data_IF_473464474649
#
_entry.id   IF_473464474649
#
_cell.length_a   1.000
_cell.length_b   1.000
_cell.length_c   1.000
_cell.angle_alpha   90.00
_cell.angle_beta   90.00
_cell.angle_gamma   90.00
#
_symmetry.space_group_name_H-M   'P 1'
#
loop_
_entity.id
_entity.type
_entity.pdbx_description
1 polymer ?
#
# COMPACT_ATOMS: atom_id res chain seq x y z
N UNK A 1 15.21 -0.50 9.82
CA UNK A 1 13.57 -0.05 9.72
C UNK A 1 12.74 -1.11 10.11
N UNK A 2 11.72 -0.81 11.41
CA UNK A 2 10.35 -2.16 11.41
C UNK A 2 9.87 -2.17 10.38
N UNK A 3 9.54 -2.99 9.57
CA UNK A 3 7.93 -3.87 8.77
C UNK A 3 7.60 -4.54 9.37
N UNK A 4 6.21 -4.36 9.31
CA UNK A 4 4.88 -5.26 9.68
C UNK A 4 4.44 -6.00 8.67
N UNK A 5 3.91 -7.55 8.92
CA UNK A 5 3.14 -8.09 7.67
C UNK A 5 2.07 -8.83 8.30
N UNK A 6 1.44 -9.27 7.74
CA UNK A 6 0.24 -9.70 7.99
C UNK A 6 0.96 -10.69 8.56
N UNK A 7 0.09 -12.28 9.34
CA UNK A 7 -0.70 -11.24 10.62
C UNK A 7 -0.57 -10.64 11.97
N UNK A 8 1.00 -10.32 11.91
CA UNK A 8 2.10 -9.84 12.91
C UNK A 8 0.76 -8.55 13.34
N UNK A 9 0.73 -8.50 14.83
CA UNK A 9 0.05 -7.21 15.49
C UNK A 9 0.55 -6.25 14.87
N UNK A 10 0.21 -5.08 14.83
CA UNK A 10 1.08 -3.68 14.59
C UNK A 10 1.69 -3.18 15.79
N UNK A 11 2.90 -2.74 16.35
CA UNK A 11 2.90 -2.41 17.46
C UNK A 11 3.94 -1.30 17.13
N UNK A 12 3.55 -0.04 16.89
CA UNK A 12 3.92 1.25 17.08
C UNK A 12 4.48 2.28 17.84
N UNK A 13 5.63 2.72 17.83
CA UNK A 13 6.65 3.16 19.24
C UNK A 13 5.95 4.57 18.76
N UNK A 14 5.86 4.82 19.95
CA UNK A 14 5.51 6.16 20.29
C UNK A 14 5.73 7.48 19.59
N UNK A 15 5.24 8.43 18.28
CA UNK A 15 5.46 9.05 17.18
C UNK A 15 6.24 8.19 16.45
N UNK A 16 6.21 6.88 16.32
CA UNK A 16 6.55 6.17 14.97
C UNK A 16 5.68 6.16 13.90
N UNK A 17 6.26 6.98 12.88
CA UNK A 17 5.47 7.14 11.49
C UNK A 17 5.20 5.67 10.88
N UNK A 18 4.28 5.45 10.25
CA UNK A 18 4.03 4.75 9.60
C UNK A 18 2.87 4.58 8.14
N UNK A 19 3.92 3.86 7.13
CA UNK A 19 3.39 4.08 5.79
C UNK A 19 3.01 2.52 5.27
N UNK A 20 1.48 2.57 4.23
CA UNK A 20 1.16 1.41 4.13
C UNK A 20 1.33 1.03 2.69
N UNK A 21 2.00 -0.02 2.34
CA UNK A 21 2.61 -0.21 1.27
C UNK A 21 1.33 -0.81 0.06
N UNK A 22 0.03 0.19 0.04
CA UNK A 22 -1.20 -0.69 -1.05
C UNK A 22 -1.08 -0.62 -2.63
N UNK A 23 -1.71 -1.49 -3.23
CA UNK A 23 -1.58 -1.35 -4.53
C UNK A 23 -1.19 -3.10 -5.01
N UNK A 24 -0.70 -3.49 -6.43
CA UNK A 24 -0.67 -4.80 -6.78
C UNK A 24 0.07 -5.90 -6.09
N UNK A 25 -0.32 -6.70 -6.01
CA UNK A 25 -0.34 -7.80 -5.35
C UNK A 25 -0.14 -9.12 -6.17
N UNK A 26 0.29 -9.33 -6.53
CA UNK A 26 0.12 -10.27 -7.88
C UNK A 26 0.26 -11.66 -7.70
N UNK A 27 0.30 -12.24 -6.49
CA UNK A 27 0.71 -13.71 -6.30
C UNK A 27 2.30 -14.49 -6.92
N UNK A 28 3.16 -13.64 -7.12
CA UNK A 28 4.57 -13.69 -7.68
C UNK A 28 4.66 -13.14 -9.12
N UNK A 29 3.66 -13.01 -9.71
CA UNK A 29 3.82 -13.08 -11.09
C UNK A 29 4.30 -11.26 -11.16
N UNK A 30 3.94 -10.42 -10.35
CA UNK A 30 4.40 -9.07 -9.95
C UNK A 30 5.15 -8.94 -9.79
N UNK A 31 6.40 -8.25 -10.22
CA UNK A 31 7.90 -7.47 -9.21
C UNK A 31 7.89 -7.32 -7.54
N UNK A 32 7.97 -7.79 -6.96
CA UNK A 32 7.95 -7.42 -5.55
C UNK A 32 8.38 -5.67 -5.35
N UNK A 33 7.45 -4.55 -5.84
CA UNK A 33 7.89 -3.37 -5.74
C UNK A 33 7.89 -2.97 -4.24
N UNK A 34 7.21 -3.47 -3.18
CA UNK A 34 7.12 -3.77 -1.99
C UNK A 34 8.27 -3.60 -1.56
N UNK A 35 9.01 -5.03 -1.59
CA UNK A 35 10.62 -4.81 -1.32
C UNK A 35 11.72 -3.88 -1.80
N UNK A 36 11.40 -3.72 -3.17
CA UNK A 36 12.46 -2.54 -3.55
C UNK A 36 12.40 -1.62 -2.42
N UNK A 37 11.02 -0.62 -2.28
CA UNK A 37 10.52 0.44 -1.33
C UNK A 37 11.25 -0.28 0.12
N UNK A 38 11.55 -0.95 1.09
CA UNK A 38 11.28 -1.30 1.94
C UNK A 38 13.67 -1.37 1.88
N UNK A 39 13.72 -1.98 0.95
CA UNK A 39 15.24 -1.94 0.64
C UNK A 39 15.91 -0.31 0.66
N UNK A 40 14.95 0.81 -0.37
CA UNK A 40 15.38 1.88 -0.64
C UNK A 40 15.45 2.75 0.83
N UNK A 41 14.49 2.70 1.41
CA UNK A 41 14.75 3.16 2.70
C UNK A 41 15.28 2.57 3.77
N UNK A 42 15.87 1.28 4.01
CA UNK A 42 16.43 0.63 4.82
C UNK A 42 16.94 1.60 5.97
N UNK A 43 18.01 2.42 5.48
CA UNK A 43 18.60 3.22 5.81
C UNK A 43 18.54 4.38 7.01
N UNK A 44 17.35 4.41 6.22
CA UNK A 44 16.15 5.63 7.40
C UNK A 44 15.41 4.93 8.26
N UNK A 45 15.81 5.49 9.55
CA UNK A 45 15.21 4.86 11.09
C UNK A 45 13.72 5.88 11.56
N UNK A 46 13.40 6.71 10.64
CA UNK A 46 11.92 7.88 11.27
C UNK A 46 10.90 6.97 11.23
N UNK A 47 10.39 6.05 10.42
CA UNK A 47 9.02 5.57 9.94
C UNK A 47 9.39 4.36 9.88
N UNK A 48 8.40 3.41 9.98
CA UNK A 48 8.00 2.31 9.41
C UNK A 48 7.13 1.49 8.06
N UNK A 49 7.16 0.66 7.91
CA UNK A 49 6.55 -0.38 6.83
C UNK A 49 5.47 -0.91 7.35
N UNK A 50 4.18 -0.46 6.89
CA UNK A 50 2.85 -1.74 7.10
C UNK A 50 2.65 -2.21 5.61
N UNK A 51 3.10 -3.80 5.41
CA UNK A 51 3.84 -4.44 3.97
C UNK A 51 2.19 -5.40 4.15
N UNK A 52 1.15 -4.98 3.33
CA UNK A 52 0.44 -6.58 3.27
C UNK A 52 0.49 -7.79 2.63
N UNK A 53 1.76 -7.36 1.50
CA UNK A 53 2.01 -9.10 0.92
C UNK A 53 2.66 -9.75 2.51
N UNK A 54 1.90 -11.07 2.41
CA UNK A 54 1.65 -11.95 3.01
C UNK A 54 2.84 -12.81 2.92
N UNK A 55 3.92 -13.08 3.42
CA UNK A 55 4.87 -14.00 3.21
C UNK A 55 4.57 -15.69 3.08
N UNK A 56 3.18 -16.46 3.74
CA UNK A 56 2.95 -17.29 3.73
C UNK A 56 1.64 -17.47 3.02
N UNK A 57 0.89 -16.61 2.38
CA UNK A 57 0.21 -16.42 1.50
C UNK A 57 -0.42 -18.06 0.09
N UNK A 58 -1.16 -18.95 0.30
CA UNK A 58 -1.68 -19.47 0.04
C UNK A 58 -2.82 -19.38 -1.36
N UNK A 59 -2.44 -20.08 -2.50
CA UNK A 59 -3.66 -19.43 -3.31
C UNK A 59 -5.11 -20.19 -3.42
N UNK A 60 -4.77 -21.11 -2.14
CA UNK A 60 -5.62 -22.19 -2.42
C UNK A 60 -6.60 -22.03 -1.11
N UNK A 61 -6.22 -20.68 -0.20
CA UNK A 61 -7.62 -20.08 0.68
C UNK A 61 -8.58 -19.62 0.05
N UNK A 62 -9.91 -20.24 0.46
CA UNK A 62 -11.11 -19.94 -0.13
C UNK A 62 -11.26 -18.27 0.14
N UNK A 63 -11.74 -16.91 -0.35
CA UNK A 63 -11.84 -16.05 -0.08
C UNK A 63 -13.43 -15.28 0.15
N UNK A 64 -13.51 -15.95 1.65
CA UNK A 64 -14.93 -16.47 2.46
C UNK A 64 -14.55 -15.51 3.80
N UNK A 65 -15.08 -14.68 3.95
CA UNK A 65 -15.68 -14.29 5.94
C UNK A 65 -14.71 -15.70 7.27
N UNK A 66 -15.63 -16.58 6.83
CA UNK A 66 -15.21 -18.17 7.13
C UNK A 66 -14.24 -18.91 6.94
N UNK A 67 -13.31 -18.08 6.08
CA UNK A 67 -12.01 -19.39 6.12
C UNK A 67 -10.92 -17.70 6.99
N UNK A 68 -10.46 -18.74 8.39
CA UNK A 68 -9.77 -17.47 9.17
C UNK A 68 -8.39 -17.30 8.45
N UNK A 69 -7.64 -17.74 7.45
CA UNK A 69 -6.65 -17.11 7.40
C UNK A 69 -6.68 -15.85 6.12
N UNK A 70 -7.71 -16.07 4.87
CA UNK A 70 -8.48 -14.97 4.40
C UNK A 70 -9.21 -13.89 5.43
N UNK A 71 -9.82 -14.22 6.48
CA UNK A 71 -10.54 -13.27 7.12
C UNK A 71 -9.15 -12.22 8.22
N UNK A 72 -8.44 -13.24 8.81
CA UNK A 72 -7.11 -12.50 9.29
C UNK A 72 -6.54 -11.62 8.25
N UNK A 73 -6.20 -11.64 6.83
CA UNK A 73 -5.43 -10.99 6.03
C UNK A 73 -6.05 -9.87 5.33
N UNK A 74 -7.42 -9.80 5.34
CA UNK A 74 -8.28 -8.61 5.07
C UNK A 74 -8.25 -7.63 6.16
N UNK A 75 -8.63 -8.25 7.88
CA UNK A 75 -8.51 -7.34 8.55
C UNK A 75 -7.76 -7.05 9.10
N UNK A 76 -6.56 -7.47 8.94
CA UNK A 76 -5.06 -6.95 9.07
C UNK A 76 -5.04 -5.83 7.97
N UNK A 77 -5.12 -5.79 7.13
CA UNK A 77 -4.68 -4.83 5.96
C UNK A 77 -5.97 -3.66 6.28
N UNK A 78 -7.10 -4.25 6.30
CA UNK A 78 -8.14 -2.88 6.74
C UNK A 78 -7.13 -2.07 8.36
N UNK A 79 -6.81 -2.85 9.53
CA UNK A 79 -6.47 -1.98 10.76
C UNK A 79 -5.19 -1.01 10.25
N UNK A 80 -4.74 -2.11 9.58
CA UNK A 80 -3.23 -1.18 8.95
C UNK A 80 -3.40 -0.21 8.18
N UNK A 81 -4.16 0.20 7.16
CA UNK A 81 -4.59 1.21 6.26
C UNK A 81 -5.26 2.18 7.43
N UNK A 82 -5.87 1.73 8.45
CA UNK A 82 -6.49 2.86 8.87
C UNK A 82 -5.32 3.12 10.02
N UNK A 83 -4.63 2.22 10.62
CA UNK A 83 -3.38 3.12 11.28
C UNK A 83 -2.35 3.83 10.82
N UNK A 84 -1.84 3.64 9.53
CA UNK A 84 -0.82 4.31 8.57
C UNK A 84 -1.59 5.99 9.04
N UNK A 85 0.06 6.81 8.98
CA UNK A 85 -0.16 7.94 8.47
C UNK A 85 0.05 8.39 7.16
N UNK A 86 0.85 7.31 6.22
CA UNK A 86 0.69 7.79 5.17
C UNK A 86 0.07 6.03 4.22
N UNK A 87 -0.67 6.44 3.65
CA UNK A 87 -1.17 5.16 2.50
C UNK A 87 -0.36 5.65 1.15
N UNK A 88 0.42 4.57 0.20
CA UNK A 88 1.46 4.74 -0.75
C UNK A 88 0.21 3.35 -1.91
N UNK A 89 -0.45 3.77 -3.08
CA UNK A 89 -0.79 3.15 -3.62
C UNK A 89 0.23 3.29 -4.77
N UNK A 90 0.84 1.25 -5.11
CA UNK A 90 0.95 1.33 -6.52
C UNK A 90 0.51 0.58 -7.45
N UNK A 91 -0.64 1.18 -8.75
CA UNK A 91 -0.88 0.40 -9.78
C UNK A 91 -0.34 -0.02 -10.91
N UNK A 92 0.75 -1.76 -10.63
CA UNK A 92 1.35 -1.90 -12.09
C UNK A 92 0.31 -2.23 -13.06
N UNK A 93 0.95 -2.04 -14.55
CA UNK A 93 0.09 -1.76 -15.59
C UNK A 93 -0.59 -3.34 -16.07
N UNK A 94 0.49 -4.52 -15.73
CA UNK A 94 0.26 -5.72 -16.05
C UNK A 94 -0.95 -6.21 -14.79
N UNK A 95 -1.02 -5.81 -13.46
CA UNK A 95 -1.74 -6.48 -13.05
C UNK A 95 -3.44 -5.22 -12.49
N UNK A 96 -4.65 -6.13 -12.36
CA UNK A 96 -6.00 -5.75 -12.33
C UNK A 96 -6.00 -4.70 -10.83
N UNK A 97 -5.25 -5.69 -9.63
CA UNK A 97 -5.64 -4.65 -8.40
C UNK A 97 -7.20 -4.39 -8.04
N UNK A 98 -8.51 -5.41 -8.27
CA UNK A 98 -9.46 -4.17 -7.84
C UNK A 98 -9.59 -4.06 -5.99
N UNK A 99 -8.89 -4.99 -5.63
CA UNK A 99 -9.26 -4.35 -3.93
C UNK A 99 -8.63 -2.84 -3.75
N UNK A 100 -7.26 -3.13 -4.00
CA UNK A 100 -6.85 -1.93 -3.85
C UNK A 100 -7.63 -0.47 -4.49
N UNK A 101 -7.96 -1.05 -5.74
CA UNK A 101 -9.32 0.49 -6.28
C UNK A 101 -10.49 0.44 -4.89
N UNK A 102 -10.75 -0.69 -4.22
CA UNK A 102 -11.91 -0.23 -3.33
C UNK A 102 -10.83 0.64 -1.95
N UNK A 103 -9.74 -0.21 -2.11
CA UNK A 103 -9.40 0.42 -0.89
C UNK A 103 -8.93 2.16 -1.11
N UNK A 104 -8.70 2.56 -2.19
CA UNK A 104 -8.55 4.07 -2.65
C UNK A 104 -9.45 4.97 -2.42
N UNK A 105 -10.91 4.16 -2.84
CA UNK A 105 -12.07 4.44 -2.37
C UNK A 105 -12.50 4.97 -0.83
N UNK A 106 -12.27 3.72 -0.17
CA UNK A 106 -12.33 4.37 1.16
C UNK A 106 -11.45 5.52 1.57
N UNK A 107 -9.77 5.57 1.32
CA UNK A 107 -8.87 6.19 2.12
C UNK A 107 -9.02 7.59 1.07
N UNK A 108 -9.55 7.74 0.05
CA UNK A 108 -8.79 8.78 -1.16
C UNK A 108 -9.43 10.50 -0.06
N UNK A 109 -9.99 10.57 0.63
CA UNK A 109 -10.97 11.91 1.42
C UNK A 109 -9.98 11.87 2.76
N UNK A 110 -9.75 10.92 3.31
CA UNK A 110 -9.50 11.05 4.76
C UNK A 110 -8.53 10.92 5.21
N UNK A 111 -7.47 9.88 4.60
CA UNK A 111 -5.88 9.93 4.43
C UNK A 111 -4.70 11.44 3.75
N UNK A 112 -3.56 10.84 4.04
CA UNK A 112 -2.78 10.97 3.37
C UNK A 112 -2.46 10.15 2.29
N UNK A 113 -2.05 10.46 1.30
CA UNK A 113 -2.31 9.26 -0.11
C UNK A 113 -1.48 9.86 -1.05
N UNK A 114 -0.52 8.90 -1.62
CA UNK A 114 0.22 8.92 -2.74
C UNK A 114 0.17 7.98 -3.50
N UNK A 115 -0.31 8.19 -4.68
CA UNK A 115 -0.59 7.19 -5.74
C UNK A 115 0.53 7.19 -6.91
N UNK A 116 1.18 5.90 -7.18
CA UNK A 116 1.46 5.63 -8.60
C UNK A 116 0.72 5.11 -8.97
N UNK A 117 0.31 5.66 -10.08
CA UNK A 117 -0.11 4.82 -11.68
C UNK A 117 0.44 5.15 -13.13
N UNK A 118 0.95 4.30 -13.45
CA UNK A 118 1.81 4.40 -14.75
C UNK A 118 0.81 4.67 -15.79
N UNK A 119 1.29 5.20 -16.94
CA UNK A 119 1.03 4.44 -18.01
C UNK A 119 0.72 2.94 -18.62
N UNK A 120 -0.74 2.76 -18.91
CA UNK A 120 -0.56 1.38 -19.15
C UNK A 120 -1.45 0.73 -17.98
N UNK A 121 -2.03 1.52 -16.76
CA UNK A 121 -3.19 0.64 -16.00
C UNK A 121 -4.75 0.40 -16.39
N UNK A 122 -4.56 -0.53 -16.80
CA UNK A 122 -6.52 -0.68 -17.15
C UNK A 122 -7.59 0.26 -16.67
N UNK A 123 -7.76 1.02 -15.65
CA UNK A 123 -8.10 1.94 -14.60
C UNK A 123 -7.90 2.95 -14.50
N UNK A 124 -6.33 3.33 -15.10
CA UNK A 124 -5.70 4.56 -15.17
C UNK A 124 -6.64 5.92 -15.47
N UNK A 125 -7.78 6.02 -16.01
CA UNK A 125 -8.49 6.53 -16.01
C UNK A 125 -9.48 7.12 -14.83
N UNK A 126 -9.71 6.17 -14.03
CA UNK A 126 -10.94 6.32 -13.30
C UNK A 126 -9.78 6.99 -11.92
N UNK A 127 -8.84 6.48 -11.85
CA UNK A 127 -7.84 6.75 -11.20
C UNK A 127 -7.33 7.98 -10.98
N UNK A 128 -7.17 8.72 -12.25
CA UNK A 128 -6.81 9.94 -12.46
C UNK A 128 -7.90 10.92 -12.03
N UNK A 129 -8.81 10.92 -12.49
CA UNK A 129 -10.38 11.57 -11.92
C UNK A 129 -10.14 11.36 -10.25
N UNK A 130 -9.74 10.44 -9.68
CA UNK A 130 -10.39 10.23 -8.31
C UNK A 130 -8.85 11.50 -7.75
N UNK A 131 -7.54 10.94 -7.85
CA UNK A 131 -6.62 11.87 -7.51
C UNK A 131 -6.64 13.26 -8.00
N UNK A 132 -7.14 13.68 -9.11
CA UNK A 132 -7.59 14.82 -9.49
C UNK A 132 -8.93 15.67 -8.59
N UNK A 133 -9.85 14.45 -8.46
CA UNK A 133 -11.35 15.24 -7.63
C UNK A 133 -10.94 15.72 -6.35
N UNK A 134 -9.77 14.76 -5.45
CA UNK A 134 -9.44 14.79 -4.48
C UNK A 134 -7.97 15.35 -3.72
N UNK A 135 -7.41 16.06 -4.83
CA UNK A 135 -6.17 16.40 -4.69
C UNK A 135 -4.98 15.87 -3.92
N UNK A 136 -5.20 14.26 -4.50
CA UNK A 136 -4.06 13.37 -4.05
C UNK A 136 -2.93 13.82 -5.30
N UNK A 137 -1.88 13.16 -4.51
CA UNK A 137 -0.58 13.30 -5.32
C UNK A 137 -0.63 12.11 -6.19
N UNK A 138 -0.54 12.39 -7.59
CA UNK A 138 -0.10 11.22 -8.68
C UNK A 138 0.98 11.40 -9.30
N UNK A 139 1.67 9.73 -9.60
CA UNK A 139 3.34 9.71 -9.94
C UNK A 139 2.74 8.68 -11.31
N UNK A 140 4.30 8.62 -11.60
CA UNK A 140 4.11 7.50 -12.94
C UNK A 140 5.25 6.81 -12.96
N UNK A 141 6.06 6.92 -11.73
CA UNK A 141 6.88 5.92 -11.58
C UNK A 141 7.47 5.35 -10.13
N UNK A 142 7.41 4.39 -10.10
CA UNK A 142 8.01 3.72 -8.50
C UNK A 142 8.98 4.85 -8.04
N UNK A 143 10.31 5.14 -8.86
CA UNK A 143 11.46 5.80 -8.46
C UNK A 143 10.73 7.45 -7.39
N UNK A 144 9.48 8.30 -8.66
CA UNK A 144 9.03 9.27 -8.03
C UNK A 144 8.17 8.91 -6.87
N UNK A 145 7.26 7.87 -6.82
CA UNK A 145 6.91 7.34 -5.62
C UNK A 145 7.90 7.20 -4.14
N UNK A 146 8.87 6.97 -4.22
CA UNK A 146 10.16 6.91 -3.57
C UNK A 146 10.64 8.26 -3.28
N UNK A 147 10.65 9.16 -4.20
CA UNK A 147 10.55 10.99 -3.75
C UNK A 147 9.34 11.58 -2.85
N UNK A 148 8.34 11.20 -3.35
CA UNK A 148 6.89 11.13 -2.77
C UNK A 148 6.97 10.80 -1.33
N UNK A 149 7.11 9.84 -0.70
CA UNK A 149 7.08 9.50 -0.06
C UNK A 149 8.21 9.71 1.04
N UNK A 150 9.76 10.11 0.83
CA UNK A 150 10.44 11.30 1.30
C UNK A 150 10.12 12.59 1.73
N UNK A 151 9.42 13.28 0.82
CA UNK A 151 8.87 14.27 1.28
C UNK A 151 7.31 14.45 1.90
N UNK A 152 6.95 13.29 2.21
CA UNK A 152 5.66 13.49 2.49
C UNK A 152 5.72 12.66 4.33
N UNK A 153 6.76 12.37 4.37
CA UNK A 153 6.98 11.78 5.40
C UNK A 153 7.84 12.48 6.35
N UNK A 154 7.85 13.82 5.81
CA UNK A 154 9.01 14.69 6.18
C UNK A 154 8.07 15.74 7.19
N UNK A 155 7.06 15.67 6.47
CA UNK A 155 5.38 17.16 6.54
C UNK A 155 4.32 16.13 7.72
N UNK A 156 4.06 15.02 7.51
CA UNK A 156 3.12 13.68 8.37
C UNK A 156 3.97 13.67 9.37
#
# INVERSE_FOLDING_TARGET
>A
MPTFYPPQKIELSQNQKSIFLAGSIDMGNAVDWQQEIITHFKENETFCFLNPRRKDWDSSWEQTIENKHFNEQVTWELDALEQADLIVFYFVPTSQAPISLLELGLFAKNKNVVVCCPTGYWRKGNVDIVCQRFGIKQVESLEELMKEIKNTSSII
#
